data_IF_558792247523
#
_entry.id   IF_558792247523
#
_cell.length_a   1.000
_cell.length_b   1.000
_cell.length_c   1.000
_cell.angle_alpha   90.00
_cell.angle_beta   90.00
_cell.angle_gamma   90.00
#
_symmetry.space_group_name_H-M   'P 1'
#
loop_
_entity.id
_entity.type
_entity.pdbx_description
1 polymer ?
#
# COMPACT_ATOMS: atom_id res chain seq x y z
N UNK A 1 10.19 11.83 -14.08
CA UNK A 1 8.67 11.67 -13.37
C UNK A 1 8.53 10.70 -14.58
N UNK A 2 8.11 9.33 -13.82
CA UNK A 2 7.29 8.36 -14.89
C UNK A 2 5.96 8.42 -14.04
N UNK A 3 5.02 7.58 -15.34
CA UNK A 3 3.79 7.76 -14.89
C UNK A 3 3.73 6.29 -13.99
N UNK A 4 2.52 6.76 -12.69
CA UNK A 4 2.07 5.45 -11.80
C UNK A 4 1.38 4.71 -12.44
N UNK A 5 0.61 3.82 -12.48
CA UNK A 5 -0.41 3.32 -12.66
C UNK A 5 -0.99 2.26 -11.54
N UNK A 6 -2.10 2.20 -10.45
CA UNK A 6 -2.81 1.76 -9.54
C UNK A 6 -3.48 0.90 -10.40
N UNK A 7 -3.29 -0.55 -9.50
CA UNK A 7 -3.93 -1.65 -10.07
C UNK A 7 -5.55 -1.54 -9.16
N UNK A 8 -6.44 -1.86 -9.78
CA UNK A 8 -7.95 -1.79 -9.28
C UNK A 8 -7.71 -2.99 -7.15
N UNK A 9 -7.04 -3.86 -7.61
CA UNK A 9 -6.63 -4.55 -6.16
C UNK A 9 -5.87 -3.10 -5.40
N UNK A 10 -4.48 -2.37 -5.66
CA UNK A 10 -4.40 -1.82 -4.76
C UNK A 10 -5.54 -0.78 -4.45
N UNK A 11 -6.35 -0.24 -5.08
CA UNK A 11 -7.63 1.09 -4.83
C UNK A 11 -8.17 0.66 -4.38
N UNK A 12 -8.37 -1.02 -4.01
CA UNK A 12 -9.53 -1.33 -3.22
C UNK A 12 -8.91 -1.38 -1.68
N UNK A 13 -7.73 -1.55 -1.52
CA UNK A 13 -6.90 -1.81 -0.67
C UNK A 13 -6.76 -0.65 -0.08
N UNK A 14 -6.36 0.60 -0.82
CA UNK A 14 -6.10 1.98 -0.39
C UNK A 14 -7.68 2.27 0.48
N UNK A 15 -8.65 2.07 -0.48
CA UNK A 15 -9.89 2.40 0.63
C UNK A 15 -10.41 1.55 1.10
N UNK A 16 -10.20 0.75 1.96
CA UNK A 16 -10.87 -0.09 2.42
C UNK A 16 -9.11 0.23 4.15
N UNK A 17 -8.02 0.90 3.87
CA UNK A 17 -7.48 1.39 4.52
C UNK A 17 -7.82 2.42 5.18
N UNK A 18 -8.52 3.17 4.07
CA UNK A 18 -8.75 4.75 4.04
C UNK A 18 -9.50 4.80 5.42
N UNK A 19 -10.54 3.95 4.96
CA UNK A 19 -12.14 3.77 5.37
C UNK A 19 -11.89 3.55 7.52
N UNK A 20 -10.93 2.44 7.18
CA UNK A 20 -10.53 1.82 8.82
C UNK A 20 -9.62 3.22 9.63
N UNK A 21 -8.66 4.11 9.20
CA UNK A 21 -8.24 4.65 9.67
C UNK A 21 -9.33 6.44 9.96
N UNK A 22 -10.33 6.33 8.93
CA UNK A 22 -11.48 7.50 9.13
C UNK A 22 -12.64 6.92 10.25
N UNK A 23 -12.96 6.12 10.72
CA UNK A 23 -13.95 5.43 11.62
C UNK A 23 -13.01 5.55 13.17
N UNK A 24 -11.85 5.63 13.10
CA UNK A 24 -11.05 5.70 14.47
C UNK A 24 -10.60 6.91 14.78
N UNK A 25 -9.90 8.18 13.73
CA UNK A 25 -9.39 9.46 13.71
C UNK A 25 -9.31 9.72 12.43
N UNK A 26 -9.88 10.89 11.98
CA UNK A 26 -10.12 11.86 10.71
C UNK A 26 -8.61 12.13 10.21
N UNK A 27 -7.61 12.99 11.57
CA UNK A 27 -6.63 13.28 11.51
C UNK A 27 -5.47 12.37 11.14
N UNK A 28 -6.02 10.74 11.32
CA UNK A 28 -4.92 9.40 10.53
C UNK A 28 -4.99 9.64 9.80
N UNK A 29 -6.82 9.57 8.99
CA UNK A 29 -7.40 9.55 8.08
C UNK A 29 -6.71 9.81 7.17
N UNK A 30 -6.19 11.37 7.23
CA UNK A 30 -5.52 12.81 6.34
C UNK A 30 -4.15 12.34 6.57
N UNK A 31 -3.29 11.72 7.24
CA UNK A 31 -1.80 11.57 7.61
C UNK A 31 -1.59 10.66 6.35
N UNK A 32 -2.46 9.53 6.40
CA UNK A 32 -2.32 8.16 5.84
C UNK A 32 -2.52 8.60 4.40
N UNK A 33 -3.50 9.53 3.92
CA UNK A 33 -3.62 9.62 2.13
C UNK A 33 -2.48 10.42 2.32
N UNK A 34 -1.93 11.29 2.72
CA UNK A 34 -0.92 12.36 2.34
C UNK A 34 0.35 12.03 2.33
N UNK A 35 0.42 10.17 3.06
CA UNK A 35 1.19 9.88 2.97
C UNK A 35 1.61 8.75 2.01
N UNK A 36 0.15 7.96 1.54
CA UNK A 36 0.23 7.35 0.30
C UNK A 36 0.82 8.56 -1.28
N UNK A 37 0.40 9.33 -1.15
CA UNK A 37 0.49 10.36 -2.33
C UNK A 37 1.67 10.75 -2.05
N UNK A 38 2.42 10.96 -1.24
CA UNK A 38 4.02 11.48 -0.82
C UNK A 38 5.11 9.64 -1.60
N UNK A 39 4.17 9.42 -1.05
CA UNK A 39 4.82 7.11 -1.64
C UNK A 39 5.01 7.29 -3.22
N UNK A 40 4.02 7.45 -3.69
CA UNK A 40 3.36 7.77 -4.96
C UNK A 40 4.24 8.57 -5.84
N UNK A 41 4.62 9.55 -5.27
CA UNK A 41 4.99 10.84 -5.90
C UNK A 41 6.63 10.39 -5.90
N UNK A 42 7.30 10.06 -4.76
CA UNK A 42 8.90 9.35 -4.84
C UNK A 42 9.04 8.37 -5.76
N UNK A 43 7.89 7.06 -5.87
CA UNK A 43 7.78 6.35 -6.83
C UNK A 43 8.14 6.46 -8.69
N UNK A 44 7.30 7.64 -8.56
CA UNK A 44 7.03 8.28 -10.08
C UNK A 44 8.51 9.13 -10.04
N UNK A 45 9.36 9.64 -9.10
CA UNK A 45 10.45 10.47 -9.21
C UNK A 45 11.73 9.45 -9.91
N UNK A 46 11.95 8.67 -8.70
CA UNK A 46 12.73 7.84 -8.62
C UNK A 46 12.71 6.18 -8.57
N UNK A 47 11.68 5.65 -9.95
CA UNK A 47 11.23 3.90 -9.37
C UNK A 47 12.43 3.31 -9.31
N UNK A 48 13.39 3.67 -9.85
CA UNK A 48 15.00 2.56 -9.86
C UNK A 48 15.57 2.71 -8.07
N UNK A 49 14.86 3.59 -7.70
CA UNK A 49 15.27 3.27 -5.98
C UNK A 49 14.78 2.39 -5.40
N UNK A 50 13.38 1.75 -5.56
CA UNK A 50 12.52 0.61 -5.42
C UNK A 50 12.93 -0.80 -6.52
N UNK A 51 13.35 -1.93 -5.09
CA UNK A 51 13.97 -3.10 -5.66
C UNK A 51 12.14 -3.66 -7.01
N UNK A 52 13.16 -3.92 -7.87
CA UNK A 52 11.89 -4.84 -8.69
C UNK A 52 12.16 -6.18 -8.32
N UNK A 53 10.73 -6.72 -7.41
CA UNK A 53 10.63 -7.97 -6.65
C UNK A 53 10.44 -8.68 -8.12
N UNK A 54 10.78 -9.51 -8.98
CA UNK A 54 10.27 -10.60 -9.53
C UNK A 54 9.59 -11.41 -8.59
N UNK A 55 8.12 -11.03 -8.55
CA UNK A 55 7.77 -12.26 -8.48
C UNK A 55 7.39 -13.66 -8.83
N UNK A 56 8.41 -14.40 -8.49
CA UNK A 56 8.31 -15.45 -9.22
C UNK A 56 6.56 -16.64 -9.04
N UNK A 57 6.23 -17.15 -9.68
CA UNK A 57 5.07 -17.80 -9.78
C UNK A 57 4.89 -18.40 -8.43
N UNK A 58 5.60 -19.01 -8.19
CA UNK A 58 6.15 -19.89 -6.96
C UNK A 58 5.62 -18.99 -5.56
N UNK A 59 5.78 -18.04 -5.32
CA UNK A 59 5.28 -16.81 -3.93
C UNK A 59 3.80 -16.14 -4.45
N UNK A 60 3.27 -16.13 -5.94
CA UNK A 60 1.84 -15.69 -5.75
C UNK A 60 0.66 -16.91 -5.21
N UNK A 61 1.53 -17.88 -5.14
CA UNK A 61 0.61 -18.97 -4.36
C UNK A 61 0.32 -19.21 -2.55
N UNK A 62 1.01 -19.04 -2.35
CA UNK A 62 0.98 -18.47 -0.58
C UNK A 62 0.69 -17.06 -0.27
N UNK A 63 0.57 -16.06 -0.90
CA UNK A 63 0.55 -14.48 -0.56
C UNK A 63 -1.53 -14.41 -0.34
N UNK A 64 -2.06 -15.50 0.66
CA UNK A 64 -2.50 -15.04 1.61
C UNK A 64 -1.71 -15.01 3.00
N UNK A 65 -1.42 -13.77 2.73
CA UNK A 65 -0.45 -13.35 4.26
C UNK A 65 -1.69 -13.34 5.45
N UNK A 66 -1.77 -14.31 6.11
CA UNK A 66 -2.90 -14.01 7.34
C UNK A 66 -2.71 -13.00 7.97
N UNK A 67 -3.82 -12.39 8.20
CA UNK A 67 -3.91 -11.12 9.30
C UNK A 67 -3.95 -11.12 10.06
N UNK A 68 -3.82 -12.37 11.17
CA UNK A 68 -3.60 -13.24 12.35
C UNK A 68 -2.14 -13.12 13.57
N UNK A 69 -1.29 -13.08 13.23
CA UNK A 69 -0.06 -12.11 14.00
C UNK A 69 0.15 -10.93 14.49
N UNK A 70 -0.99 -10.08 14.26
CA UNK A 70 -0.73 -8.76 14.86
C UNK A 70 -1.56 -9.12 16.12
N UNK A 71 -1.31 -9.56 17.24
CA UNK A 71 -1.64 -9.57 18.70
C UNK A 71 -0.44 -8.68 19.37
N UNK A 72 -0.44 -7.49 20.17
CA UNK A 72 0.71 -7.11 21.07
C UNK A 72 0.15 -7.99 22.59
N UNK A 73 1.28 -8.44 23.50
CA UNK A 73 0.84 -8.63 24.54
C UNK A 73 0.03 -7.69 25.52
#
# INVERSE_FOLDING_TARGET
MANVTICSAAEDDYTESLKWYAERSIETANDFDAEFDRALSQIADTPERFLKVRLSPSLLSDAAIPVSDYLPD
#
